data_IF_179184728544
#
_entry.id   IF_179184728544
#
_cell.length_a   1.000
_cell.length_b   1.000
_cell.length_c   1.000
_cell.angle_alpha   90.00
_cell.angle_beta   90.00
_cell.angle_gamma   90.00
#
_symmetry.space_group_name_H-M   'P 1'
#
loop_
_entity.id
_entity.type
_entity.pdbx_description
1 polymer ?
#
# COMPACT_ATOMS: atom_id res chain seq x y z
N UNK A 1 -2.37 19.85 -1.94
CA UNK A 1 -3.10 18.32 -1.55
C UNK A 1 -2.70 17.82 -0.44
N UNK A 2 -2.84 17.97 0.72
CA UNK A 2 -2.02 16.97 2.55
C UNK A 2 -2.78 15.39 2.13
N UNK A 3 -2.47 14.50 3.51
CA UNK A 3 -2.73 13.32 3.15
C UNK A 3 -4.25 13.25 3.82
N UNK A 4 -4.86 14.11 4.22
CA UNK A 4 -5.80 13.99 4.56
C UNK A 4 -6.76 14.10 3.79
N UNK A 5 -6.81 15.01 2.65
CA UNK A 5 -7.28 15.32 1.32
C UNK A 5 -7.22 14.07 0.38
N UNK A 6 -5.90 13.62 0.33
CA UNK A 6 -5.60 12.70 -0.66
C UNK A 6 -7.05 11.15 -0.03
N UNK A 7 -6.76 10.92 1.22
CA UNK A 7 -6.63 9.27 1.60
C UNK A 7 -8.75 9.62 1.42
N UNK A 8 -9.50 11.08 1.76
CA UNK A 8 -10.39 11.11 1.66
C UNK A 8 -11.33 11.26 -0.18
N UNK A 9 -10.25 11.10 -0.86
CA UNK A 9 -10.51 11.70 -2.39
C UNK A 9 -10.54 9.99 -2.98
N UNK A 10 -9.69 9.38 -2.51
CA UNK A 10 -9.41 8.17 -3.12
C UNK A 10 -9.77 6.83 -2.04
N UNK A 11 -10.33 7.25 -1.38
CA UNK A 11 -10.37 6.38 -0.59
C UNK A 11 -10.64 4.86 -0.53
N UNK A 12 -11.46 4.60 -0.88
CA UNK A 12 -11.88 3.29 -2.10
C UNK A 12 -11.09 2.95 -2.88
N UNK A 13 -10.38 3.26 -3.40
CA UNK A 13 -9.04 2.67 -4.40
C UNK A 13 -7.86 2.10 -3.37
N UNK A 14 -7.64 3.22 -2.22
CA UNK A 14 -6.45 2.92 -1.43
C UNK A 14 -7.29 1.63 0.15
N UNK A 15 -8.24 1.23 -0.03
CA UNK A 15 -9.08 0.54 0.32
C UNK A 15 -8.69 -0.77 -0.57
N UNK A 16 -8.83 -1.07 -1.58
CA UNK A 16 -8.93 -2.00 -2.95
C UNK A 16 -7.66 -1.86 -2.61
N UNK A 17 -6.48 -1.30 -2.77
CA UNK A 17 -4.78 -1.31 -2.51
C UNK A 17 -4.90 -2.29 -1.32
N UNK A 18 -5.35 -2.06 -0.12
CA UNK A 18 -4.93 -2.56 0.82
C UNK A 18 -5.40 -4.36 0.93
N UNK A 19 -6.78 -4.60 0.23
CA UNK A 19 -6.76 -5.67 -0.10
C UNK A 19 -6.19 -6.23 -1.05
N UNK A 20 -5.72 -5.83 -1.89
CA UNK A 20 -4.98 -6.07 -2.88
C UNK A 20 -3.01 -7.01 -2.12
N UNK A 21 -3.08 -5.66 -1.22
CA UNK A 21 -1.82 -6.30 -0.62
C UNK A 21 -2.11 -7.03 0.42
N UNK A 22 -2.85 -7.55 0.97
CA UNK A 22 -2.80 -8.54 1.78
C UNK A 22 -3.31 -9.89 1.22
N UNK A 23 -3.59 -9.83 0.16
CA UNK A 23 -3.97 -11.18 -0.60
C UNK A 23 -2.70 -11.24 -1.29
N UNK A 24 -1.79 -10.47 -1.71
CA UNK A 24 -0.06 -10.82 -2.02
C UNK A 24 0.39 -11.14 -0.85
N UNK A 25 0.34 -10.83 0.32
CA UNK A 25 0.69 -11.29 1.77
C UNK A 25 0.75 -12.52 2.02
N UNK A 26 -0.84 -12.93 2.01
CA UNK A 26 -1.37 -14.04 2.12
C UNK A 26 -0.90 -15.14 1.17
N UNK A 27 -0.71 -14.54 0.02
CA UNK A 27 -0.29 -15.59 -1.31
C UNK A 27 1.16 -15.53 -1.71
N UNK A 28 2.10 -14.75 -0.96
CA UNK A 28 3.14 -14.90 -0.95
C UNK A 28 4.15 -16.11 -1.60
N UNK A 29 4.30 -15.98 -2.87
CA UNK A 29 5.56 -17.23 -2.90
C UNK A 29 6.95 -16.47 -3.52
N UNK A 30 7.94 -17.73 -2.60
CA UNK A 30 9.17 -16.90 -2.41
C UNK A 30 9.35 -17.87 -4.01
N UNK A 31 10.60 -16.90 -4.38
CA UNK A 31 11.27 -17.54 -5.91
C UNK A 31 11.84 -18.51 -5.73
N UNK A 32 12.13 -19.72 -6.37
CA UNK A 32 12.72 -20.90 -6.57
C UNK A 32 13.82 -21.10 -6.77
N UNK A 33 14.59 -21.96 -6.40
CA UNK A 33 16.44 -22.20 -6.74
C UNK A 33 16.14 -22.80 -8.15
N UNK A 34 15.31 -23.40 -8.61
CA UNK A 34 14.47 -23.94 -10.65
C UNK A 34 14.49 -22.38 -10.79
N UNK A 35 13.72 -21.15 -10.58
CA UNK A 35 13.86 -20.29 -11.20
C UNK A 35 14.55 -19.36 -11.31
N UNK A 36 15.67 -19.21 -10.74
CA UNK A 36 17.51 -18.58 -10.12
C UNK A 36 17.82 -19.34 -11.31
N UNK A 37 18.08 -20.52 -11.20
CA UNK A 37 18.79 -21.19 -12.56
C UNK A 37 18.61 -21.48 -13.76
N UNK A 38 17.64 -20.84 -14.01
CA UNK A 38 16.70 -20.53 -15.50
C UNK A 38 16.98 -19.41 -16.12
N UNK A 39 16.75 -18.08 -15.29
CA UNK A 39 17.11 -16.88 -15.75
C UNK A 39 18.66 -16.43 -16.21
N UNK A 40 19.16 -17.34 -15.58
CA UNK A 40 21.22 -17.78 -15.34
C UNK A 40 21.63 -17.89 -16.53
N UNK A 41 20.70 -19.30 -16.71
CA UNK A 41 20.93 -20.18 -17.93
C UNK A 41 20.67 -19.27 -19.14
N UNK A 42 20.19 -18.59 -19.53
CA UNK A 42 19.77 -17.68 -20.26
C UNK A 42 20.26 -16.22 -20.68
N UNK A 43 21.38 -15.94 -19.81
CA UNK A 43 22.60 -14.92 -19.09
C UNK A 43 23.94 -15.52 -19.78
N UNK A 44 24.41 -16.46 -20.59
CA UNK A 44 25.27 -16.58 -21.08
C UNK A 44 25.55 -15.96 -22.20
N UNK A 45 26.88 -15.40 -21.76
CA UNK A 45 27.24 -14.64 -22.93
C UNK A 45 28.17 -15.35 -23.82
N UNK A 46 28.37 -14.96 -25.39
CA UNK A 46 29.37 -16.04 -26.11
C UNK A 46 30.59 -15.53 -26.59
N UNK A 47 31.15 -16.08 -25.18
CA UNK A 47 32.67 -15.92 -25.05
C UNK A 47 33.23 -17.62 -24.81
N UNK A 48 34.29 -17.42 -25.53
CA UNK A 48 35.00 -18.93 -25.58
C UNK A 48 35.86 -19.40 -24.38
N UNK A 49 35.54 -20.93 -24.28
CA UNK A 49 36.47 -21.64 -23.00
C UNK A 49 36.87 -21.92 -22.62
N UNK A 50 37.35 -21.69 -21.62
CA UNK A 50 39.02 -21.90 -20.40
C UNK A 50 38.40 -22.62 -19.56
N UNK A 51 39.53 -23.98 -20.41
CA UNK A 51 40.64 -24.98 -19.19
C UNK A 51 40.34 -25.52 -17.52
N UNK A 52 39.74 -27.23 -17.68
CA UNK A 52 39.29 -27.68 -16.62
C UNK A 52 39.93 -27.59 -15.08
N UNK A 53 39.48 -26.74 -14.21
CA UNK A 53 40.05 -27.40 -12.59
C UNK A 53 38.97 -28.09 -12.42
N UNK A 54 39.27 -28.96 -11.17
CA UNK A 54 38.20 -30.30 -10.48
C UNK A 54 37.11 -28.87 -10.07
N UNK A 55 35.87 -29.26 -10.88
CA UNK A 55 34.87 -28.49 -11.10
C UNK A 55 33.95 -28.54 -10.06
N UNK A 56 33.88 -29.52 -8.83
CA UNK A 56 32.92 -29.59 -7.83
C UNK A 56 32.73 -28.35 -7.00
N UNK A 57 34.13 -28.34 -5.75
CA UNK A 57 34.31 -27.21 -5.48
C UNK A 57 33.73 -25.81 -5.28
N UNK A 58 33.88 -25.31 -6.93
CA UNK A 58 33.59 -24.25 -7.46
C UNK A 58 31.65 -24.28 -7.89
N UNK A 59 31.57 -25.28 -8.34
CA UNK A 59 29.68 -25.25 -8.60
C UNK A 59 28.96 -25.28 -6.85
N UNK A 60 29.52 -25.94 -6.21
CA UNK A 60 28.77 -26.09 -5.08
C UNK A 60 29.04 -24.30 -3.89
N UNK A 61 30.08 -23.82 -4.10
CA UNK A 61 30.41 -22.27 -3.84
C UNK A 61 29.54 -21.30 -4.59
N UNK A 62 29.57 -22.08 -5.70
CA UNK A 62 28.58 -20.64 -6.60
C UNK A 62 27.02 -21.52 -6.18
N UNK A 63 26.36 -22.52 -5.88
CA UNK A 63 25.34 -23.31 -5.88
C UNK A 63 25.16 -22.74 -4.19
N UNK A 64 25.66 -21.86 -3.21
CA UNK A 64 25.62 -21.96 -2.01
C UNK A 64 25.37 -19.95 -2.11
N UNK A 65 26.37 -19.38 -2.71
CA UNK A 65 25.88 -17.90 -2.91
C UNK A 65 24.81 -17.43 -3.51
N UNK A 66 24.21 -18.62 -4.65
CA UNK A 66 23.23 -18.59 -5.25
C UNK A 66 21.87 -18.41 -4.19
N UNK A 67 22.06 -19.43 -2.87
CA UNK A 67 21.11 -19.37 -2.10
C UNK A 67 20.49 -18.67 -1.20
N UNK A 68 21.82 -18.24 -0.97
CA UNK A 68 22.07 -16.94 -0.09
C UNK A 68 21.53 -15.56 -0.44
N UNK A 69 21.84 -15.43 -1.84
CA UNK A 69 20.87 -14.43 -2.69
C UNK A 69 19.65 -14.57 -2.61
N UNK A 70 19.17 -15.96 -3.29
CA UNK A 70 17.68 -16.02 -3.09
C UNK A 70 16.56 -15.89 -2.03
N UNK A 71 17.11 -16.26 -0.77
CA UNK A 71 16.87 -16.11 0.42
C UNK A 71 17.00 -14.41 0.93
N UNK A 72 17.43 -14.16 0.19
CA UNK A 72 17.58 -12.38 0.70
C UNK A 72 16.82 -11.79 -0.32
N UNK A 73 16.63 -11.84 -1.35
CA UNK A 73 15.80 -11.18 -2.19
C UNK A 73 14.22 -11.31 -1.95
N UNK A 74 14.06 -12.64 -1.24
CA UNK A 74 12.80 -12.97 -0.94
C UNK A 74 12.37 -12.45 0.18
N UNK A 75 13.35 -12.45 1.20
CA UNK A 75 13.42 -11.65 2.61
C UNK A 75 13.00 -9.75 2.43
N UNK A 76 13.86 -9.17 1.22
CA UNK A 76 13.77 -7.95 0.92
C UNK A 76 12.07 -7.69 0.59
N UNK A 77 11.79 -8.21 -1.02
CA UNK A 77 10.21 -7.99 -1.24
C UNK A 77 9.43 -8.69 -0.17
N UNK A 78 9.46 -9.18 0.83
CA UNK A 78 8.49 -9.60 1.54
C UNK A 78 8.42 -8.86 2.73
N UNK A 79 9.83 -7.80 3.47
CA UNK A 79 9.56 -6.79 4.02
C UNK A 79 8.62 -5.55 3.00
N UNK A 80 9.28 -5.31 2.15
CA UNK A 80 8.74 -4.19 1.43
C UNK A 80 6.95 -4.52 1.01
N UNK A 81 6.43 -5.64 1.01
CA UNK A 81 5.22 -5.47 0.77
C UNK A 81 4.72 -5.23 2.04
N UNK A 82 4.91 -5.93 3.29
CA UNK A 82 4.82 -5.84 4.39
C UNK A 82 4.27 -4.21 5.09
N UNK A 83 5.78 -4.05 4.52
CA UNK A 83 5.81 -2.01 5.66
C UNK A 83 4.78 -1.35 4.68
N UNK A 84 4.50 -1.51 2.85
CA UNK A 84 3.46 -1.21 2.12
C UNK A 84 2.51 -1.63 2.80
N UNK A 85 1.99 -2.23 3.30
CA UNK A 85 0.72 -2.65 3.62
C UNK A 85 0.61 -2.30 5.21
N UNK A 86 1.83 -1.82 5.86
CA UNK A 86 1.15 -1.50 7.66
C UNK A 86 1.30 -0.09 7.25
N UNK A 87 1.44 0.68 6.81
CA UNK A 87 2.08 2.03 6.17
C UNK A 87 0.04 2.21 5.91
N UNK A 88 0.00 1.61 4.92
CA UNK A 88 -1.83 2.07 4.27
C UNK A 88 -2.39 1.90 5.21
N UNK A 89 -2.28 0.39 5.65
CA UNK A 89 -3.36 0.23 7.14
C UNK A 89 -3.58 1.24 7.93
N UNK A 90 -2.79 1.10 8.68
CA UNK A 90 -2.18 2.54 9.54
C UNK A 90 -2.82 3.83 8.97
N UNK A 91 -2.71 4.07 7.89
CA UNK A 91 -3.16 5.50 7.62
C UNK A 91 -4.81 5.59 7.16
N UNK A 92 -5.03 4.58 6.95
CA UNK A 92 -6.60 4.41 6.75
C UNK A 92 -7.42 4.26 8.00
N UNK A 93 -6.69 3.48 8.92
CA UNK A 93 -7.50 3.40 10.22
C UNK A 93 -6.91 4.81 11.17
N UNK A 94 -5.79 5.19 10.66
CA UNK A 94 -6.09 6.86 11.56
C UNK A 94 -6.75 7.52 11.13
N UNK A 95 -7.25 8.04 9.62
CA UNK A 95 -7.98 8.35 9.24
C UNK A 95 -9.51 8.11 9.50
N UNK A 96 -10.12 7.12 9.63
CA UNK A 96 -11.59 6.61 10.03
C UNK A 96 -11.67 6.57 11.22
N UNK A 97 -10.69 6.33 12.04
CA UNK A 97 -10.33 6.86 13.88
C UNK A 97 -11.13 8.48 13.68
N UNK A 98 -10.16 9.14 13.13
CA UNK A 98 -10.27 10.89 12.94
C UNK A 98 -11.50 11.05 12.60
N UNK A 99 -12.26 10.07 11.48
CA UNK A 99 -13.61 10.58 11.42
C UNK A 99 -14.91 10.64 12.71
N UNK A 100 -14.16 9.21 13.36
CA UNK A 100 -15.07 8.58 14.50
C UNK A 100 -15.28 9.83 15.35
N UNK A 101 -14.72 11.00 15.85
CA UNK A 101 -14.50 12.01 16.18
C UNK A 101 -15.57 13.42 16.10
N UNK A 102 -15.82 13.21 15.16
CA UNK A 102 -16.94 14.22 14.36
C UNK A 102 -18.43 13.67 15.16
N UNK A 103 -19.40 14.53 14.94
CA UNK A 103 -20.31 14.20 15.63
C UNK A 103 -21.73 15.05 14.56
N UNK A 104 -22.72 14.57 15.06
CA UNK A 104 -24.35 14.43 14.40
C UNK A 104 -23.87 14.47 12.65
N UNK A 105 -24.86 15.33 11.94
CA UNK A 105 -24.84 15.26 11.13
C UNK A 105 -23.07 15.35 9.73
N UNK A 106 -22.56 15.90 10.41
CA UNK A 106 -20.95 16.05 10.15
C UNK A 106 -20.54 14.57 10.03
N UNK A 107 -20.63 13.84 11.07
CA UNK A 107 -20.70 12.10 10.93
C UNK A 107 -20.91 11.59 10.05
N UNK A 108 -22.39 11.64 10.16
CA UNK A 108 -23.11 10.77 8.77
C UNK A 108 -22.72 11.14 7.69
N UNK A 109 -22.57 12.98 7.31
CA UNK A 109 -21.68 12.94 6.13
C UNK A 109 -20.57 12.47 5.49
N UNK A 110 -19.82 12.64 7.12
CA UNK A 110 -18.36 11.84 5.93
C UNK A 110 -18.81 10.21 6.05
N UNK A 111 -19.45 9.82 6.94
CA UNK A 111 -19.55 8.31 6.03
C UNK A 111 -20.45 8.08 5.05
N UNK A 112 -21.00 8.82 4.46
CA UNK A 112 -21.73 8.86 3.50
C UNK A 112 -20.95 9.24 2.07
N UNK A 113 -19.96 10.37 2.38
CA UNK A 113 -18.59 10.31 1.30
C UNK A 113 -18.00 9.08 1.02
N UNK A 114 -18.07 8.01 2.25
CA UNK A 114 -17.03 6.84 1.94
C UNK A 114 -17.89 5.86 0.85
N UNK A 115 -18.91 6.23 0.90
CA UNK A 115 -19.83 5.31 0.07
C UNK A 115 -18.96 5.57 -1.59
N UNK A 116 -18.76 3.65 -2.06
CA UNK A 116 -18.71 3.63 -3.57
C UNK A 116 -19.22 4.17 -4.45
N UNK A 117 -20.54 4.65 -4.43
CA UNK A 117 -21.31 5.70 -5.62
C UNK A 117 -21.51 6.94 -5.10
N UNK A 118 -20.49 7.34 -4.17
CA UNK A 118 -21.37 9.14 -3.47
C UNK A 118 -20.62 9.71 -4.31
N UNK A 119 -21.21 10.72 -4.81
CA UNK A 119 -21.16 12.23 -5.56
C UNK A 119 -21.64 13.76 -4.75
N UNK A 120 -21.22 14.31 -5.76
CA UNK A 120 -21.97 15.55 -5.21
C UNK A 120 -23.49 15.82 -4.91
N UNK A 121 -24.07 15.02 -6.16
CA UNK A 121 -25.66 15.20 -6.38
C UNK A 121 -26.48 14.23 -5.78
N UNK A 122 -25.73 12.86 -5.07
CA UNK A 122 -26.33 12.35 -4.12
C UNK A 122 -25.52 12.91 -2.41
N UNK A 123 -25.17 13.29 -2.40
CA UNK A 123 -25.19 14.34 -0.76
C UNK A 123 -25.91 15.10 -0.99
N UNK A 124 -25.92 16.19 -1.89
CA UNK A 124 -27.20 17.11 -1.63
C UNK A 124 -28.89 16.38 -1.47
N UNK A 125 -28.85 15.46 -2.25
CA UNK A 125 -30.05 14.63 -2.26
C UNK A 125 -30.11 14.00 -0.66
N UNK A 126 -29.41 13.48 -0.15
CA UNK A 126 -29.71 12.75 0.83
C UNK A 126 -29.08 13.56 1.78
N UNK A 127 -28.77 14.46 2.47
CA UNK A 127 -28.55 15.84 3.17
C UNK A 127 -29.85 16.95 3.09
N UNK A 128 -30.67 16.86 2.09
CA UNK A 128 -30.72 18.50 1.33
C UNK A 128 -30.32 19.25 2.14
N UNK A 129 -29.28 19.35 1.15
CA UNK A 129 -28.37 20.23 1.28
C UNK A 129 -27.64 21.10 -0.05
N UNK A 130 -27.48 22.67 -0.18
CA UNK A 130 -27.04 22.71 -1.18
C UNK A 130 -25.83 22.24 -1.63
N UNK A 131 -25.50 22.78 -3.02
CA UNK A 131 -23.84 22.10 -3.20
C UNK A 131 -22.54 22.92 -2.49
N UNK A 132 -23.20 24.43 -1.94
CA UNK A 132 -22.07 25.21 -1.35
C UNK A 132 -22.11 24.74 0.16
N UNK A 133 -22.91 24.19 0.43
CA UNK A 133 -23.18 23.41 1.77
C UNK A 133 -22.16 22.70 1.74
N UNK A 134 -22.66 21.30 0.75
CA UNK A 134 -21.66 20.39 0.45
C UNK A 134 -20.30 20.46 0.75
N UNK A 135 -19.63 21.48 -0.44
CA UNK A 135 -18.56 22.13 -0.36
C UNK A 135 -17.75 22.40 1.31
N UNK A 136 -18.65 23.17 2.06
CA UNK A 136 -18.26 23.96 3.35
C UNK A 136 -18.22 22.46 4.21
N UNK A 137 -19.21 21.20 3.98
CA UNK A 137 -19.21 20.34 5.27
C UNK A 137 -17.80 19.52 4.84
N UNK A 138 -17.46 19.08 3.60
CA UNK A 138 -16.26 18.85 3.10
C UNK A 138 -15.24 19.18 3.67
N UNK A 139 -15.15 20.48 3.80
CA UNK A 139 -13.93 21.47 4.25
C UNK A 139 -13.88 21.19 5.49
N UNK A 140 -15.26 21.23 6.38
CA UNK A 140 -15.42 21.09 8.03
C UNK A 140 -14.40 19.50 8.28
N UNK A 141 -14.95 18.40 7.41
CA UNK A 141 -14.45 17.04 7.15
C UNK A 141 -12.85 17.09 7.70
N UNK A 142 -12.93 18.08 6.69
CA UNK A 142 -11.10 17.62 6.34
C UNK A 142 -10.25 18.68 7.45
N UNK A 143 -10.97 19.67 8.00
CA UNK A 143 -10.16 20.57 9.21
C UNK A 143 -9.97 19.56 10.58
N UNK A 144 -11.42 18.97 10.34
CA UNK A 144 -11.57 17.97 11.92
C UNK A 144 -10.46 16.76 11.23
N UNK A 145 -10.01 16.11 10.17
CA UNK A 145 -9.35 15.13 10.11
C UNK A 145 -7.57 15.47 10.44
N UNK A 146 -7.65 17.01 10.15
CA UNK A 146 -5.60 17.54 10.09
C UNK A 146 -5.93 17.76 11.52
N UNK A 147 -6.74 18.40 12.62
CA UNK A 147 -6.94 18.40 13.64
C UNK A 147 -6.25 17.54 14.67
N UNK A 148 -7.40 16.71 14.40
CA UNK A 148 -6.84 15.41 14.76
C UNK A 148 -5.26 14.38 14.64
N UNK A 149 -5.33 14.75 13.29
CA UNK A 149 -3.35 14.20 13.02
C UNK A 149 -2.67 14.74 13.80
N UNK A 150 -2.60 16.35 13.93
CA UNK A 150 -1.86 17.50 15.29
C UNK A 150 -1.96 16.75 16.13
N UNK A 151 -3.01 16.62 17.20
CA UNK A 151 -2.95 16.16 18.52
C UNK A 151 -2.42 14.48 18.54
N UNK A 152 -2.67 13.95 17.48
CA UNK A 152 -2.25 12.17 17.52
C UNK A 152 -0.87 12.49 17.36
N UNK A 153 -0.24 13.04 16.61
CA UNK A 153 1.12 12.95 16.23
C UNK A 153 1.40 12.29 15.03
N UNK A 154 0.15 12.02 14.04
CA UNK A 154 0.15 11.45 12.44
C UNK A 154 0.83 12.04 11.29
N UNK A 155 1.09 12.23 10.92
CA UNK A 155 2.33 12.48 9.58
C UNK A 155 0.86 12.89 8.94
N UNK A 156 0.93 14.23 8.33
CA UNK A 156 0.06 15.41 7.33
C UNK A 156 1.09 14.95 5.75
N UNK A 157 2.08 14.30 5.93
CA UNK A 157 2.70 14.11 4.63
C UNK A 157 2.26 12.89 3.43
N UNK A 158 1.89 12.79 2.44
CA UNK A 158 1.85 11.72 1.44
C UNK A 158 2.72 10.18 2.04
#
# INVERSE_FOLDING_TARGET
MDKAEHILTHYNELKSDLEMLKYRLEHFKPVTENEVIGSLVFEKSDEPRVKSTPTNRRSEMIALNFREKMIQENEEQLADLSQRYIRLANDLENFEMALKFLKGDLYDFAQSMLKTDSNWDSLMREFHISRSTVRNWRRKVLDHVREVYLKMGFSLEK
#
